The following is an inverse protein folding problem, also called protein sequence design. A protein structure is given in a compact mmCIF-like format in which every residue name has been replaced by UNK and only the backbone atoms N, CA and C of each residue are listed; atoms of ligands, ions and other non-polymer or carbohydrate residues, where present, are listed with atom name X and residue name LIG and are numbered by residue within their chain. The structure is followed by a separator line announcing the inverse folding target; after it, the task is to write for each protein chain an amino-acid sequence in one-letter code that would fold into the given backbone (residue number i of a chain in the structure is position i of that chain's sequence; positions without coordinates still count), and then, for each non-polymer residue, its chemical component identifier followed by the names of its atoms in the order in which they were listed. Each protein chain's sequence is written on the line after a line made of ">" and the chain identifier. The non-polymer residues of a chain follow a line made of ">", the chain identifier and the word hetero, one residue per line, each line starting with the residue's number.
data_IF_178644933785
#
_entry.id   IF_178644933785
#
_cell.length_a   1.000
_cell.length_b   1.000
_cell.length_c   1.000
_cell.angle_alpha   90.00
_cell.angle_beta   90.00
_cell.angle_gamma   90.00
#
_symmetry.space_group_name_H-M   'P 1'
#
loop_
_entity.id
_entity.type
_entity.pdbx_description
1 polymer ?
#
# COMPACT_ATOMS: atom_id res chain seq x y z
N UNK A 1 32.65 44.70 -10.91
CA UNK A 1 31.74 44.62 -9.88
C UNK A 1 30.50 44.20 -9.79
N UNK A 2 30.09 43.10 -10.45
CA UNK A 2 28.92 42.65 -10.54
C UNK A 2 28.39 41.47 -9.53
N UNK A 3 27.17 41.67 -8.37
CA UNK A 3 27.17 41.01 -7.65
C UNK A 3 26.00 39.87 -8.15
N UNK A 4 26.05 38.76 -8.80
CA UNK A 4 24.24 38.23 -8.57
C UNK A 4 23.88 37.92 -7.53
N UNK A 5 22.54 38.50 -7.46
CA UNK A 5 22.05 37.80 -6.26
C UNK A 5 21.15 36.75 -5.92
N UNK A 6 21.81 35.34 -5.57
CA UNK A 6 21.10 34.54 -5.43
C UNK A 6 19.91 34.58 -5.03
N UNK A 7 18.86 34.44 -4.98
CA UNK A 7 17.61 34.63 -4.59
C UNK A 7 17.70 33.35 -4.37
N UNK A 8 17.76 33.08 -2.48
CA UNK A 8 17.37 31.31 -2.02
C UNK A 8 16.06 31.37 -2.14
N UNK A 9 15.87 30.26 -3.07
CA UNK A 9 14.12 29.54 -3.15
C UNK A 9 13.98 28.39 -2.41
N UNK A 10 13.60 28.84 -1.06
CA UNK A 10 13.15 28.21 0.52
C UNK A 10 12.54 27.77 0.04
N UNK A 11 12.31 26.23 0.04
CA UNK A 11 11.70 24.94 -0.55
C UNK A 11 10.54 25.12 0.49
N UNK A 12 9.50 25.15 0.72
CA UNK A 12 8.40 24.75 1.38
C UNK A 12 7.83 23.42 1.63
N UNK A 13 7.88 23.31 3.18
CA UNK A 13 7.40 21.29 3.27
C UNK A 13 6.64 21.18 2.57
N UNK A 14 6.54 20.07 1.86
CA UNK A 14 5.79 19.28 0.76
C UNK A 14 4.43 18.77 2.35
N UNK A 15 3.51 19.06 2.06
CA UNK A 15 2.16 18.94 3.31
C UNK A 15 2.00 17.52 3.24
N UNK A 16 1.92 16.97 4.17
CA UNK A 16 1.63 15.48 4.68
C UNK A 16 -0.13 15.13 4.04
N UNK A 17 0.73 14.35 2.82
CA UNK A 17 -1.01 14.08 2.22
C UNK A 17 -1.20 12.67 2.93
N UNK A 18 -1.87 12.54 4.27
CA UNK A 18 -2.47 11.53 4.93
C UNK A 18 -2.94 10.80 4.21
N UNK A 19 -3.69 10.77 2.76
CA UNK A 19 -4.05 9.94 1.92
C UNK A 19 -3.59 9.65 0.33
N UNK A 20 -2.73 10.05 0.40
CA UNK A 20 -1.92 10.00 -0.92
C UNK A 20 -2.83 10.18 -2.42
N UNK A 21 -4.18 10.75 -2.41
CA UNK A 21 -4.95 11.41 -3.27
C UNK A 21 -4.58 12.92 -3.65
N UNK A 22 -4.71 12.77 -4.98
CA UNK A 22 -4.36 14.40 -5.61
C UNK A 22 -5.31 15.03 -5.22
N UNK A 23 -5.37 16.30 -4.75
CA UNK A 23 -6.48 17.29 -5.01
C UNK A 23 -7.33 17.26 -5.14
N UNK A 24 -7.56 16.94 -6.70
CA UNK A 24 -8.40 16.52 -7.41
C UNK A 24 -9.36 15.23 -7.56
N UNK A 25 -8.98 14.56 -6.78
CA UNK A 25 -9.37 13.11 -6.64
C UNK A 25 -10.78 13.11 -5.03
N UNK A 26 -10.17 13.80 -4.42
CA UNK A 26 -11.17 13.77 -3.55
C UNK A 26 -13.07 14.57 -4.42
N UNK A 27 -12.67 15.24 -5.24
CA UNK A 27 -13.94 15.87 -5.46
C UNK A 27 -14.34 15.40 -6.42
N UNK A 28 -14.01 14.43 -7.69
CA UNK A 28 -14.67 12.90 -7.94
C UNK A 28 -15.59 11.98 -7.24
N UNK A 29 -15.12 11.83 -5.96
CA UNK A 29 -15.43 10.66 -5.29
C UNK A 29 -16.92 11.51 -4.56
N UNK A 30 -16.73 12.76 -3.97
CA UNK A 30 -18.02 13.51 -2.99
C UNK A 30 -18.93 13.37 -4.20
N UNK A 31 -18.73 14.01 -5.62
CA UNK A 31 -19.90 13.74 -6.82
C UNK A 31 -20.04 12.56 -7.20
N UNK A 32 -19.65 11.23 -7.30
CA UNK A 32 -20.23 10.23 -7.01
C UNK A 32 -21.07 9.77 -6.24
N UNK A 33 -20.65 9.99 -4.89
CA UNK A 33 -21.41 9.32 -4.19
C UNK A 33 -22.85 10.89 -4.08
N UNK A 34 -22.57 12.09 -4.56
CA UNK A 34 -23.96 12.64 -4.28
C UNK A 34 -24.78 12.01 -5.28
N UNK A 35 -23.95 11.44 -6.59
CA UNK A 35 -25.04 11.04 -7.57
C UNK A 35 -25.39 9.81 -6.99
N UNK A 36 -25.08 8.67 -6.58
CA UNK A 36 -25.40 7.50 -6.25
C UNK A 36 -26.45 7.54 -5.20
N UNK A 37 -25.92 8.60 -4.33
CA UNK A 37 -27.17 9.18 -2.29
C UNK A 37 -28.50 9.36 -3.52
N UNK A 38 -28.59 10.44 -4.14
CA UNK A 38 -30.02 11.04 -5.17
C UNK A 38 -30.71 9.63 -5.88
N UNK A 39 -30.24 9.26 -6.80
CA UNK A 39 -29.90 7.58 -7.32
C UNK A 39 -30.84 6.62 -6.75
N UNK A 40 -30.12 7.22 -5.08
CA UNK A 40 -31.16 5.84 -4.42
C UNK A 40 -32.82 6.40 -3.69
N UNK A 41 -32.29 7.40 -3.25
CA UNK A 41 -33.51 8.32 -3.02
C UNK A 41 -34.47 8.43 -4.06
N UNK A 42 -34.30 8.60 -5.28
CA UNK A 42 -35.06 8.31 -6.41
C UNK A 42 -35.80 6.85 -6.44
N UNK A 43 -34.97 5.95 -6.67
CA UNK A 43 -35.55 4.45 -6.64
C UNK A 43 -36.71 4.04 -5.18
N UNK A 44 -36.37 4.88 -4.39
CA UNK A 44 -37.45 4.51 -2.69
C UNK A 44 -38.47 5.03 -3.19
N UNK A 45 -38.36 6.38 -3.38
CA UNK A 45 -39.63 7.49 -4.07
C UNK A 45 -40.42 6.51 -4.87
N UNK A 46 -40.21 6.26 -6.03
CA UNK A 46 -40.78 5.41 -6.94
C UNK A 46 -41.23 4.45 -6.79
N UNK A 47 -40.74 3.13 -6.02
CA UNK A 47 -41.49 2.24 -5.40
C UNK A 47 -43.05 2.86 -4.68
N UNK A 48 -42.89 3.68 -3.58
CA UNK A 48 -43.86 4.09 -2.81
C UNK A 48 -44.91 5.00 -3.92
N UNK A 49 -44.56 5.52 -5.30
CA UNK A 49 -45.95 5.97 -6.14
C UNK A 49 -46.59 4.93 -6.43
N UNK A 50 -45.84 3.68 -6.68
CA UNK A 50 -46.47 2.32 -7.62
C UNK A 50 -47.58 1.68 -6.24
N UNK A 51 -47.14 2.09 -5.46
CA UNK A 51 -48.36 1.99 -3.98
C UNK A 51 -49.17 3.03 -3.97
N UNK A 52 -49.36 3.77 -4.04
CA UNK A 52 -50.23 4.60 -4.17
C UNK A 52 -51.29 4.91 -5.33
N UNK A 53 -50.51 4.63 -6.83
CA UNK A 53 -51.51 3.68 -7.64
C UNK A 53 -52.48 2.46 -7.71
N UNK A 54 -51.99 1.64 -6.83
CA UNK A 54 -52.54 0.65 -5.96
C UNK A 54 -53.80 1.55 -5.57
N UNK A 55 -53.90 2.67 -4.71
CA UNK A 55 -54.69 2.65 -3.58
C UNK A 55 -55.99 3.49 -4.31
N UNK A 56 -56.22 3.98 -5.37
CA UNK A 56 -57.65 4.39 -6.12
C UNK A 56 -58.44 3.35 -6.99
N UNK A 57 -58.38 2.22 -6.52
CA UNK A 57 -59.39 0.98 -6.38
C UNK A 57 -60.91 1.90 -5.67
N UNK A 58 -62.21 1.98 -5.59
CA UNK A 58 -63.21 2.00 -4.90
C UNK A 58 -63.26 1.43 -3.65
N UNK A 59 -63.30 2.40 -2.46
CA UNK A 59 -63.39 1.21 -1.38
C UNK A 59 -64.28 0.61 -1.33
N UNK A 60 -64.66 -0.76 -1.47
CA UNK A 60 -64.95 -2.11 -1.27
C UNK A 60 -64.91 -1.91 0.46
N UNK A 61 -66.37 -2.35 1.14
CA UNK A 61 -67.03 -2.51 2.19
C UNK A 61 -65.93 -2.69 3.14
N UNK A 62 -65.52 -2.41 3.82
CA UNK A 62 -64.75 -2.98 5.69
C UNK A 62 -65.27 -4.02 5.93
N UNK A 63 -64.61 -5.18 5.23
CA UNK A 63 -64.79 -6.44 6.05
C UNK A 63 -63.59 -6.84 7.47
N UNK A 64 -64.20 -7.35 8.52
CA UNK A 64 -63.91 -6.62 9.69
C UNK A 64 -62.84 -7.47 10.03
N UNK A 65 -61.35 -6.82 10.00
CA UNK A 65 -59.79 -7.33 10.61
C UNK A 65 -60.24 -8.20 11.12
N UNK A 66 -59.88 -9.42 10.60
CA UNK A 66 -59.76 -10.97 11.55
C UNK A 66 -57.95 -10.68 11.91
N UNK A 67 -58.10 -11.26 13.54
CA UNK A 67 -56.99 -11.10 13.94
C UNK A 67 -55.43 -11.99 12.77
N UNK A 68 -54.22 -11.98 13.10
CA UNK A 68 -53.88 -12.10 12.47
C UNK A 68 -53.56 -13.46 12.93
N UNK A 69 -54.15 -14.72 12.17
CA UNK A 69 -53.76 -16.52 12.45
C UNK A 69 -52.45 -16.95 13.05
N UNK A 70 -52.16 -17.65 13.44
CA UNK A 70 -50.88 -18.50 14.08
C UNK A 70 -50.00 -19.18 12.49
N UNK A 71 -51.09 -19.34 11.73
CA UNK A 71 -50.29 -19.63 10.47
C UNK A 71 -49.83 -18.37 9.33
N UNK A 72 -49.83 -18.08 9.61
CA UNK A 72 -49.49 -16.53 8.93
C UNK A 72 -47.82 -16.55 9.41
N UNK A 73 -47.52 -16.25 11.29
CA UNK A 73 -46.72 -16.08 12.00
C UNK A 73 -45.79 -17.56 11.46
N UNK A 74 -45.86 -18.38 10.88
CA UNK A 74 -45.62 -19.78 10.81
C UNK A 74 -45.12 -19.54 9.11
N UNK A 75 -45.85 -19.12 8.52
CA UNK A 75 -45.28 -19.16 6.70
C UNK A 75 -44.46 -17.55 6.93
N UNK A 76 -44.53 -16.57 7.81
CA UNK A 76 -43.42 -16.09 7.72
C UNK A 76 -41.85 -16.77 8.28
N UNK A 77 -41.60 -16.76 9.78
CA UNK A 77 -40.38 -17.78 10.09
C UNK A 77 -40.13 -18.87 8.45
N UNK A 78 -40.70 -19.76 7.79
CA UNK A 78 -40.42 -20.49 6.89
C UNK A 78 -40.09 -19.27 5.60
N UNK A 79 -40.42 -18.70 5.53
CA UNK A 79 -39.81 -17.83 4.89
C UNK A 79 -38.08 -17.27 5.02
N UNK A 80 -38.41 -16.20 6.37
CA UNK A 80 -36.84 -16.27 6.83
C UNK A 80 -36.33 -17.12 6.98
N UNK A 81 -36.36 -18.97 7.15
CA UNK A 81 -35.60 -19.38 6.88
C UNK A 81 -35.00 -19.57 5.95
N UNK A 82 -36.09 -19.71 4.67
CA UNK A 82 -35.60 -19.86 2.97
C UNK A 82 -34.50 -18.64 2.60
N UNK A 83 -34.91 -17.51 3.08
CA UNK A 83 -33.91 -16.44 2.71
C UNK A 83 -32.31 -16.42 3.93
N UNK A 84 -32.62 -17.01 4.72
CA UNK A 84 -31.55 -17.49 5.69
C UNK A 84 -30.51 -18.13 5.07
N UNK A 85 -31.12 -19.72 3.93
CA UNK A 85 -30.47 -21.04 3.40
C UNK A 85 -30.13 -19.82 2.27
N UNK A 86 -30.59 -19.58 1.98
CA UNK A 86 -30.20 -18.89 0.55
C UNK A 86 -29.32 -17.85 0.53
N UNK A 87 -29.04 -17.16 1.63
CA UNK A 87 -28.08 -16.34 2.04
C UNK A 87 -26.76 -17.19 2.49
N UNK A 88 -26.78 -17.97 3.32
CA UNK A 88 -25.64 -18.74 3.71
C UNK A 88 -24.86 -19.60 2.38
N UNK A 89 -26.35 -20.18 1.28
CA UNK A 89 -25.57 -20.63 0.07
C UNK A 89 -24.88 -19.25 -1.10
N UNK A 90 -25.49 -17.94 -0.82
CA UNK A 90 -24.73 -17.26 -1.25
C UNK A 90 -23.10 -16.72 -1.10
N UNK A 91 -23.21 -16.68 0.27
CA UNK A 91 -21.91 -16.29 1.42
C UNK A 91 -21.10 -17.43 0.89
N UNK A 92 -21.69 -18.63 1.03
CA UNK A 92 -20.71 -19.88 0.43
C UNK A 92 -19.97 -20.11 -0.78
N UNK A 93 -20.50 -19.76 -1.88
CA UNK A 93 -20.00 -19.42 -2.68
C UNK A 93 -19.21 -18.14 -3.29
N UNK A 94 -19.63 -17.13 -2.13
CA UNK A 94 -18.57 -15.87 -2.37
C UNK A 94 -17.31 -16.09 -1.89
N UNK A 95 -17.37 -17.37 -0.56
CA UNK A 95 -16.08 -17.60 0.40
C UNK A 95 -15.23 -18.46 -1.18
N UNK A 96 -16.17 -19.18 -1.37
CA UNK A 96 -14.95 -19.88 -2.58
C UNK A 96 -14.41 -19.66 -3.47
N UNK A 97 -15.17 -18.37 -4.35
CA UNK A 97 -14.38 -17.77 -5.43
C UNK A 97 -13.31 -16.52 -4.62
N UNK A 98 -13.28 -16.32 -3.32
CA UNK A 98 -12.16 -15.61 -2.71
C UNK A 98 -11.11 -16.19 -2.33
N UNK A 99 -11.35 -17.58 -1.95
CA UNK A 99 -10.27 -18.69 -1.73
C UNK A 99 -9.78 -19.20 -3.37
N UNK A 100 -10.38 -18.90 -4.11
CA UNK A 100 -9.67 -19.69 -5.53
C UNK A 100 -8.87 -18.55 -6.04
N UNK A 101 -9.24 -17.14 -5.69
CA UNK A 101 -8.18 -16.13 -6.27
C UNK A 101 -7.44 -15.71 -5.32
N UNK A 102 -7.36 -16.09 -3.97
CA UNK A 102 -6.26 -16.16 -3.22
C UNK A 102 -4.92 -17.48 -4.02
N UNK A 103 -5.75 -18.28 -3.62
CA UNK A 103 -5.09 -19.26 -4.12
C UNK A 103 -4.09 -18.88 -6.01
N UNK A 104 -4.78 -18.42 -6.59
CA UNK A 104 -4.02 -17.65 -7.68
C UNK A 104 -2.91 -17.02 -7.59
N UNK A 105 -3.42 -15.58 -6.59
CA UNK A 105 -1.96 -14.72 -6.27
C UNK A 105 -1.30 -15.39 -5.41
N UNK A 106 -1.37 -16.41 -4.40
CA UNK A 106 -0.36 -16.88 -3.84
C UNK A 106 1.10 -17.38 -4.74
N UNK A 107 0.38 -18.18 -6.00
CA UNK A 107 0.81 -18.98 -7.05
C UNK A 107 1.39 -18.02 -8.00
N UNK A 108 1.23 -16.92 -8.00
CA UNK A 108 1.72 -15.73 -8.87
C UNK A 108 3.10 -15.29 -8.33
N UNK A 109 2.52 -15.32 -6.72
CA UNK A 109 3.91 -14.46 -5.44
C UNK A 109 5.09 -15.23 -5.90
N UNK A 110 4.16 -16.46 -5.50
CA UNK A 110 5.81 -17.42 -5.92
C UNK A 110 6.49 -17.71 -6.86
N UNK A 111 6.04 -17.82 -7.85
CA UNK A 111 6.34 -17.62 -9.57
C UNK A 111 7.27 -16.38 -9.30
N UNK A 112 6.75 -15.04 -9.13
CA UNK A 112 7.70 -13.82 -8.87
C UNK A 112 9.21 -14.22 -8.17
N UNK A 113 8.79 -14.87 -6.88
CA UNK A 113 9.97 -14.94 -5.90
C UNK A 113 10.67 -16.06 -6.59
N UNK A 114 10.31 -16.70 -7.24
CA UNK A 114 11.41 -17.22 -8.03
C UNK A 114 12.00 -16.97 -9.17
N UNK A 115 11.55 -16.15 -9.96
CA UNK A 115 12.09 -15.12 -10.81
C UNK A 115 13.01 -14.29 -10.65
N UNK A 116 13.04 -13.58 -9.00
CA UNK A 116 13.71 -12.74 -8.36
C UNK A 116 14.89 -13.47 -7.78
N UNK A 117 14.60 -14.66 -7.23
CA UNK A 117 15.78 -15.39 -6.60
C UNK A 117 16.85 -16.05 -7.77
N UNK A 118 16.08 -16.31 -8.59
CA UNK A 118 16.65 -16.82 -10.30
C UNK A 118 17.67 -15.65 -10.71
N UNK A 119 17.13 -14.10 -10.41
CA UNK A 119 18.28 -13.28 -10.73
C UNK A 119 19.38 -12.62 -10.13
N UNK A 120 18.81 -13.01 -8.56
CA UNK A 120 19.59 -13.05 -7.36
C UNK A 120 20.73 -13.80 -7.52
N UNK A 121 20.91 -15.35 -8.13
CA UNK A 121 21.36 -16.38 -8.24
C UNK A 121 21.85 -16.46 -10.07
N UNK A 122 22.19 -15.34 -10.35
CA UNK A 122 23.22 -14.95 -11.11
C UNK A 122 24.17 -15.48 -10.78
N UNK A 123 25.54 -16.43 -11.24
CA UNK A 123 26.43 -16.24 -10.22
C UNK A 123 27.13 -15.10 -10.42
N UNK A 124 27.02 -14.56 -8.95
CA UNK A 124 27.94 -13.83 -8.50
C UNK A 124 29.22 -14.34 -8.51
N UNK A 125 30.47 -13.78 -9.70
CA UNK A 125 31.44 -14.66 -9.61
C UNK A 125 32.03 -14.57 -8.81
N UNK A 126 32.52 -16.08 -8.39
CA UNK A 126 32.98 -16.32 -7.39
C UNK A 126 34.05 -15.37 -6.67
N UNK A 127 34.33 -14.89 -6.16
CA UNK A 127 34.79 -14.06 -5.69
C UNK A 127 36.14 -14.83 -4.63
N UNK A 128 37.51 -14.67 -4.80
CA UNK A 128 37.87 -15.82 -3.97
C UNK A 128 37.40 -15.58 -2.21
N UNK A 129 37.81 -16.46 -1.63
CA UNK A 129 37.04 -16.72 -0.11
C UNK A 129 37.70 -15.73 0.53
N UNK A 130 36.62 -14.59 1.19
CA UNK A 130 38.05 -13.83 1.69
C UNK A 130 38.76 -14.30 3.08
N UNK A 131 39.95 -13.28 2.85
CA UNK A 131 40.88 -13.59 4.05
C UNK A 131 40.47 -14.00 5.26
N UNK A 132 40.89 -14.78 5.75
CA UNK A 132 39.68 -15.17 7.52
C UNK A 132 40.48 -14.22 8.41
N UNK A 133 38.96 -14.08 8.80
CA UNK A 133 39.43 -12.43 9.68
C UNK A 133 39.83 -13.07 11.01
N UNK A 134 41.01 -11.87 11.51
CA UNK A 134 41.82 -12.66 12.07
C UNK A 134 43.48 -11.92 11.63
N UNK A 135 43.51 -11.20 10.82
CA UNK A 135 44.28 -10.11 10.21
C UNK A 135 43.44 -8.58 10.76
N UNK A 136 43.69 -8.25 11.98
CA UNK A 136 42.89 -7.08 12.43
C UNK A 136 42.93 -5.64 10.77
N UNK A 137 41.41 -5.47 10.72
CA UNK A 137 40.77 -4.33 9.73
C UNK A 137 41.73 -3.25 10.16
N UNK A 138 42.76 -2.76 11.26
CA UNK A 138 43.71 -2.02 11.42
C UNK A 138 44.41 -1.80 10.46
N UNK A 139 45.27 -3.57 9.87
CA UNK A 139 46.59 -3.41 9.06
C UNK A 139 46.21 -3.04 7.35
N UNK A 140 44.85 -3.25 7.44
CA UNK A 140 44.56 -2.97 5.92
C UNK A 140 44.80 -1.32 5.27
N UNK A 141 44.37 -0.05 6.68
CA UNK A 141 44.64 0.86 6.42
C UNK A 141 45.53 1.90 7.36
N UNK A 142 46.80 0.98 7.38
CA UNK A 142 48.20 1.49 7.83
C UNK A 142 48.85 2.24 7.35
N UNK A 143 48.81 2.08 5.76
CA UNK A 143 49.38 2.63 4.55
C UNK A 143 48.77 4.21 4.24
N UNK A 144 47.72 4.64 4.44
CA UNK A 144 47.41 5.64 4.87
C UNK A 144 47.23 6.66 5.58
N UNK A 145 47.79 6.21 7.19
CA UNK A 145 47.90 7.02 8.52
C UNK A 145 49.23 7.10 8.47
N UNK A 146 50.14 6.51 8.04
CA UNK A 146 51.29 6.60 7.48
C UNK A 146 52.03 7.28 6.48
N UNK A 147 51.45 8.10 5.50
CA UNK A 147 51.56 9.22 4.56
C UNK A 147 50.89 9.99 5.15
N UNK A 148 49.46 10.21 5.81
CA UNK A 148 48.42 11.20 6.32
C UNK A 148 50.10 12.08 7.85
N UNK A 149 50.30 10.99 8.71
CA UNK A 149 51.32 10.84 9.54
C UNK A 149 52.99 11.89 9.12
N UNK A 150 52.99 11.76 7.40
CA UNK A 150 54.22 12.57 6.43
C UNK A 150 53.38 13.88 6.19
N UNK A 151 52.21 14.23 6.55
CA UNK A 151 51.98 15.36 6.24
C UNK A 151 51.37 15.31 4.62
N UNK A 152 51.11 14.25 4.43
CA UNK A 152 49.97 14.41 3.07
C UNK A 152 48.88 14.83 3.17
N UNK A 153 48.04 15.24 1.82
CA UNK A 153 47.04 15.78 2.07
C UNK A 153 45.85 14.17 1.42
N UNK A 154 44.37 14.53 1.42
CA UNK A 154 44.01 13.41 1.42
C UNK A 154 43.70 13.13 0.09
N UNK A 155 43.68 13.70 -0.82
CA UNK A 155 44.36 13.80 -2.63
C UNK A 155 44.89 13.50 -2.90
N UNK A 156 46.51 13.15 -2.28
CA UNK A 156 47.17 12.90 -2.24
C UNK A 156 48.01 10.91 -2.14
N UNK A 157 47.18 11.24 -1.38
CA UNK A 157 46.87 9.91 -0.72
C UNK A 157 46.44 8.78 -1.28
N UNK A 158 45.02 9.55 -1.99
CA UNK A 158 43.99 8.81 -2.80
C UNK A 158 44.48 8.66 -4.34
N UNK A 159 45.34 9.49 -4.72
CA UNK A 159 46.17 9.60 -6.00
C UNK A 159 47.30 8.21 -5.64
N UNK A 160 48.03 8.20 -4.70
CA UNK A 160 48.97 7.28 -4.91
C UNK A 160 48.97 6.01 -4.43
N UNK A 161 47.38 5.84 -3.81
CA UNK A 161 46.96 4.70 -3.40
C UNK A 161 45.90 4.38 -5.09
N UNK A 162 45.64 4.82 -5.68
CA UNK A 162 44.57 4.42 -6.68
C UNK A 162 43.18 4.60 -5.93
N UNK A 163 42.77 5.37 -4.99
CA UNK A 163 41.66 5.15 -4.27
C UNK A 163 40.68 6.43 -4.74
N UNK A 164 39.16 6.40 -4.29
CA UNK A 164 38.44 7.60 -4.23
C UNK A 164 39.05 8.48 -2.62
N UNK A 165 38.96 9.96 -3.15
CA UNK A 165 39.21 11.19 -2.31
C UNK A 165 38.38 11.20 -0.79
N UNK A 166 37.00 10.60 -1.27
CA UNK A 166 36.00 10.92 -0.18
C UNK A 166 36.14 9.33 0.57
N UNK A 167 36.69 8.07 0.12
CA UNK A 167 37.02 7.29 1.07
C UNK A 167 38.68 7.43 2.35
N UNK A 168 38.97 8.26 1.50
CA UNK A 168 40.61 8.29 2.37
C UNK A 168 40.36 9.44 3.35
N UNK A 169 39.20 10.62 3.05
CA UNK A 169 38.86 11.16 3.85
C UNK A 169 38.42 10.82 4.99
N UNK A 170 37.27 9.89 4.97
CA UNK A 170 36.42 9.09 5.75
C UNK A 170 36.91 8.35 6.98
N UNK A 171 38.26 7.95 6.23
CA UNK A 171 39.33 6.76 7.29
C UNK A 171 39.87 7.52 8.19
N UNK A 172 40.31 8.74 7.14
CA UNK A 172 41.30 9.52 8.32
C UNK A 172 40.09 10.69 9.37
N UNK A 173 39.03 10.46 9.13
CA UNK A 173 37.78 11.43 10.44
C UNK A 173 37.53 9.95 11.10
N UNK A 174 37.30 8.86 11.10
CA UNK A 174 37.19 7.73 11.77
C UNK A 174 38.34 7.64 12.90
N UNK A 175 39.43 7.73 11.94
CA UNK A 175 41.31 7.92 13.36
C UNK A 175 40.94 8.59 14.36
N UNK A 176 40.23 10.28 13.57
CA UNK A 176 40.36 11.15 14.93
C UNK A 176 39.15 10.46 15.85
N UNK A 177 37.80 10.35 15.17
CA UNK A 177 36.84 10.07 16.12
C UNK A 177 37.19 9.00 16.98
N UNK A 178 38.64 8.07 17.15
CA UNK A 178 38.91 6.64 17.81
C UNK A 178 39.78 7.53 18.79
N UNK A 179 40.26 8.41 18.79
CA UNK A 179 40.98 9.02 20.04
C UNK A 179 40.05 10.07 21.23
#
# INVERSE_FOLDING_TARGET
>A
MQFIAQTSQKAAPAEPNWFGLAPGQLGVLVALGAILFVALRWRKVQIQKQQQQRGNEPPEPRTFAQPPSTGAMRAEVQAMLADIEETTRRAAAQIDNRCQKLEILIAEADRKLQQLDGQLQMPVRSAPPPPIEGATANDAHQPVYDMADRGMDARQIAQALGKQPGEIELMLALRKSAK
#
